data_IF_746683306142
#
_entry.id   IF_746683306142
#
_cell.length_a   1.000
_cell.length_b   1.000
_cell.length_c   1.000
_cell.angle_alpha   90.00
_cell.angle_beta   90.00
_cell.angle_gamma   90.00
#
_symmetry.space_group_name_H-M   'P 1'
#
loop_
_entity.id
_entity.type
_entity.pdbx_description
1 polymer ?
#
# COMPACT_ATOMS: atom_id res chain seq x y z
N UNK A 1 20.70 9.26 -32.37
CA UNK A 1 19.00 8.94 -31.86
C UNK A 1 19.08 8.79 -30.78
N UNK A 2 18.76 10.45 -30.27
CA UNK A 2 18.10 10.68 -28.72
C UNK A 2 17.10 10.11 -28.65
N UNK A 3 16.47 9.30 -27.88
CA UNK A 3 15.94 8.65 -26.76
C UNK A 3 15.11 9.71 -26.24
N UNK A 4 13.90 10.20 -26.84
CA UNK A 4 12.90 10.90 -26.24
C UNK A 4 12.06 9.91 -25.08
N UNK A 5 12.29 10.43 -24.34
CA UNK A 5 11.45 9.29 -23.01
C UNK A 5 10.26 9.66 -23.27
N UNK A 6 9.36 8.60 -23.04
CA UNK A 6 8.09 8.72 -23.47
C UNK A 6 7.46 9.89 -22.16
N UNK A 7 6.93 11.30 -22.56
CA UNK A 7 6.30 11.78 -21.23
C UNK A 7 5.36 10.93 -20.67
N UNK A 8 4.98 11.33 -19.32
CA UNK A 8 4.50 10.54 -18.25
C UNK A 8 3.01 11.04 -18.50
N UNK A 9 1.85 10.13 -18.87
CA UNK A 9 0.45 10.49 -19.03
C UNK A 9 -0.43 9.36 -18.22
N UNK A 10 -1.69 10.36 -17.09
CA UNK A 10 -2.17 9.87 -16.28
C UNK A 10 -3.13 8.80 -17.65
N UNK A 11 -3.96 7.67 -17.05
CA UNK A 11 -4.61 6.92 -17.70
C UNK A 11 -5.72 6.32 -16.88
N UNK A 12 -5.83 6.45 -15.58
CA UNK A 12 -7.24 6.68 -14.67
C UNK A 12 -6.82 7.71 -13.32
N UNK A 13 -8.29 8.49 -12.91
CA UNK A 13 -8.04 8.84 -12.15
C UNK A 13 -9.18 8.71 -10.84
N UNK A 14 -9.48 7.95 -9.75
CA UNK A 14 -10.18 8.31 -8.79
C UNK A 14 -10.07 9.13 -7.72
N UNK A 15 -11.21 9.34 -7.40
CA UNK A 15 -11.30 10.11 -5.71
C UNK A 15 -11.79 9.18 -4.60
N UNK A 16 -10.70 9.25 -3.72
CA UNK A 16 -10.50 8.55 -2.12
C UNK A 16 -11.31 9.18 -1.39
N UNK A 17 -10.53 10.36 -0.75
CA UNK A 17 -11.22 10.86 0.34
C UNK A 17 -11.24 12.66 0.75
N UNK A 18 -11.68 13.46 1.34
CA UNK A 18 -11.08 15.07 1.31
C UNK A 18 -10.43 15.40 -0.07
N UNK A 19 -8.86 15.56 -0.22
CA UNK A 19 -8.34 16.02 -1.88
C UNK A 19 -7.49 15.16 -2.01
N UNK A 20 -7.36 13.43 -1.34
CA UNK A 20 -6.82 12.68 -2.25
C UNK A 20 -7.42 11.96 -2.98
N UNK A 21 -6.54 11.71 -4.61
CA UNK A 21 -6.95 10.98 -5.52
C UNK A 21 -6.28 10.16 -5.64
N UNK A 22 -6.46 9.09 -6.53
CA UNK A 22 -5.51 7.53 -6.50
C UNK A 22 -5.51 8.30 -8.31
N UNK A 23 -3.98 7.64 -9.28
CA UNK A 23 -3.66 8.22 -10.29
C UNK A 23 -3.13 6.87 -10.54
N UNK A 24 -3.34 6.28 -11.79
CA UNK A 24 -2.17 5.13 -12.69
C UNK A 24 -2.22 6.02 -13.70
N UNK A 25 -0.70 5.84 -14.37
CA UNK A 25 -0.11 6.44 -15.19
C UNK A 25 0.18 5.20 -16.42
N UNK A 26 0.60 5.61 -17.41
CA UNK A 26 0.85 4.81 -18.93
C UNK A 26 2.13 3.66 -18.40
N UNK A 27 3.01 4.51 -17.33
CA UNK A 27 3.90 2.76 -16.78
C UNK A 27 3.58 2.16 -15.71
N UNK A 28 2.01 2.05 -15.70
CA UNK A 28 0.98 1.20 -14.97
C UNK A 28 1.24 1.24 -13.36
N UNK A 29 1.97 2.46 -13.09
CA UNK A 29 2.11 2.55 -11.58
C UNK A 29 0.86 3.52 -10.86
N UNK A 30 0.64 2.69 -10.01
CA UNK A 30 -0.11 3.55 -9.11
C UNK A 30 0.22 5.04 -8.14
N UNK A 31 0.05 6.14 -8.04
CA UNK A 31 0.27 6.75 -6.89
C UNK A 31 -0.97 7.70 -6.06
N UNK A 32 -0.78 7.64 -5.03
CA UNK A 32 -1.69 8.70 -4.45
C UNK A 32 -1.31 9.91 -4.18
N UNK A 33 -2.03 10.94 -4.33
CA UNK A 33 -2.05 12.54 -3.93
C UNK A 33 -2.81 12.94 -2.81
N UNK A 34 -1.97 13.55 -2.30
CA UNK A 34 -3.23 14.76 -1.31
C UNK A 34 -2.84 16.22 -2.16
N UNK A 35 -3.64 16.56 -2.19
CA UNK A 35 -3.69 18.31 -2.92
C UNK A 35 -4.13 19.22 -1.95
N UNK A 36 -4.50 18.79 -0.58
CA UNK A 36 -5.48 20.29 0.02
C UNK A 36 -4.11 21.23 0.08
N UNK A 37 -2.82 20.67 0.07
CA UNK A 37 -1.33 22.16 0.18
C UNK A 37 -1.17 22.69 -1.04
N UNK A 38 -1.55 22.41 -2.36
CA UNK A 38 -1.61 22.52 -3.46
C UNK A 38 -2.89 23.43 -3.78
N UNK A 39 -3.89 23.61 -3.14
CA UNK A 39 -5.25 24.41 -3.66
C UNK A 39 -5.27 25.79 -3.10
N UNK A 40 -3.91 26.30 -3.62
CA UNK A 40 -3.72 28.09 -3.38
C UNK A 40 -3.90 28.77 -5.01
N UNK A 41 -3.93 29.76 -4.73
CA UNK A 41 -4.27 31.00 -6.01
C UNK A 41 -5.68 30.41 -6.48
N UNK A 42 -6.20 31.70 -7.52
CA UNK A 42 -7.36 32.20 -8.17
C UNK A 42 -8.18 31.30 -8.47
N UNK A 43 -7.24 30.07 -9.53
CA UNK A 43 -7.74 28.96 -10.33
C UNK A 43 -8.21 28.02 -10.05
N UNK A 44 -7.64 27.83 -8.35
CA UNK A 44 -7.21 26.67 -7.80
C UNK A 44 -8.50 26.74 -5.97
N UNK A 45 -8.70 27.87 -5.66
CA UNK A 45 -9.72 28.45 -4.94
C UNK A 45 -11.23 27.77 -5.33
N UNK A 46 -11.42 27.82 -6.33
CA UNK A 46 -13.07 26.79 -5.74
C UNK A 46 -12.60 25.13 -6.15
N UNK A 47 -11.83 24.48 -5.94
CA UNK A 47 -11.78 23.63 -5.55
C UNK A 47 -11.70 22.70 -4.01
N UNK A 48 -11.31 23.75 -3.40
CA UNK A 48 -11.59 23.72 -1.96
C UNK A 48 -13.10 23.67 -1.67
N UNK A 49 -13.69 23.74 -2.49
CA UNK A 49 -15.49 23.02 -2.45
C UNK A 49 -15.21 21.40 -2.69
N UNK A 50 -15.29 20.74 -2.15
CA UNK A 50 -15.20 19.17 -2.40
C UNK A 50 -16.42 18.77 -3.38
N UNK A 51 -17.49 19.51 -3.62
CA UNK A 51 -18.19 19.19 -4.53
C UNK A 51 -17.79 19.46 -5.98
N UNK A 52 -16.86 20.43 -6.10
CA UNK A 52 -15.87 20.84 -7.09
C UNK A 52 -15.09 19.80 -7.16
N UNK A 53 -13.68 19.64 -6.05
CA UNK A 53 -12.94 18.86 -6.51
C UNK A 53 -13.33 17.59 -6.91
N UNK A 54 -14.17 17.23 -6.62
CA UNK A 54 -14.94 15.15 -6.71
C UNK A 54 -15.17 15.27 -8.49
N UNK A 55 -15.17 16.64 -9.29
CA UNK A 55 -15.48 16.71 -11.04
C UNK A 55 -14.00 16.58 -11.32
N UNK A 56 -13.37 15.96 -10.57
CA UNK A 56 -11.32 16.07 -11.29
C UNK A 56 -11.69 14.85 -12.45
N UNK A 57 -11.74 15.01 -13.94
CA UNK A 57 -11.26 14.28 -14.71
C UNK A 57 -10.02 14.43 -15.51
N UNK A 58 -9.77 13.08 -16.11
CA UNK A 58 -8.56 13.30 -17.17
C UNK A 58 -8.59 13.99 -18.18
N UNK A 59 -8.02 14.96 -19.14
CA UNK A 59 -7.74 15.91 -19.70
C UNK A 59 -7.40 15.16 -21.07
N UNK A 60 -8.29 14.68 -21.87
CA UNK A 60 -7.62 13.55 -23.08
C UNK A 60 -6.83 14.49 -24.46
N UNK A 61 -6.60 15.24 -24.56
CA UNK A 61 -5.87 15.85 -24.96
C UNK A 61 -4.28 16.31 -24.40
N UNK A 62 -4.07 16.70 -23.14
CA UNK A 62 -3.02 16.77 -22.32
C UNK A 62 -2.52 15.53 -21.51
N UNK A 63 -3.43 14.50 -20.63
CA UNK A 63 -3.16 13.75 -20.16
C UNK A 63 -3.60 13.70 -18.84
N UNK A 64 -3.44 15.31 -18.03
CA UNK A 64 -3.65 16.23 -17.05
C UNK A 64 -4.67 15.24 -16.18
N UNK A 65 -4.81 15.57 -15.01
CA UNK A 65 -6.07 15.80 -14.51
C UNK A 65 -6.41 17.27 -14.44
N UNK A 66 -7.80 17.44 -14.86
CA UNK A 66 -8.38 18.84 -15.07
C UNK A 66 -9.93 18.79 -14.02
N UNK A 67 -10.23 19.98 -13.97
CA UNK A 67 -11.24 20.39 -13.85
C UNK A 67 -12.14 21.27 -14.74
N UNK A 68 -13.99 21.71 -14.11
CA UNK A 68 -14.48 22.16 -15.34
C UNK A 68 -14.51 23.71 -15.21
N UNK A 69 -13.31 24.55 -14.28
CA UNK A 69 -12.85 25.64 -14.19
C UNK A 69 -11.68 25.49 -14.84
N UNK A 70 -10.97 24.83 -15.69
CA UNK A 70 -9.93 25.02 -16.25
C UNK A 70 -8.48 24.43 -15.42
N UNK A 71 -8.61 24.60 -13.91
CA UNK A 71 -7.36 24.08 -13.14
C UNK A 71 -7.20 22.82 -13.96
N UNK A 72 -5.59 23.01 -13.97
CA UNK A 72 -5.23 21.46 -14.33
C UNK A 72 -4.06 20.95 -13.07
N UNK A 73 -3.89 19.73 -13.03
CA UNK A 73 -2.25 19.56 -12.48
C UNK A 73 -1.44 18.38 -13.17
N UNK A 74 -0.48 18.47 -13.99
CA UNK A 74 0.72 17.79 -14.99
C UNK A 74 1.03 16.65 -14.28
N UNK A 75 0.71 15.64 -15.09
CA UNK A 75 1.63 14.00 -14.75
C UNK A 75 3.00 14.18 -14.25
N UNK A 76 3.76 14.69 -14.28
CA UNK A 76 5.26 14.76 -13.46
C UNK A 76 4.75 15.63 -12.17
N UNK A 77 4.44 16.85 -12.29
CA UNK A 77 4.38 17.10 -11.10
C UNK A 77 3.35 15.82 -9.26
N UNK A 78 2.31 15.44 -9.86
CA UNK A 78 1.64 14.46 -9.33
C UNK A 78 2.58 13.32 -9.01
N UNK A 79 3.31 12.96 -9.47
CA UNK A 79 4.05 11.93 -9.82
C UNK A 79 5.33 12.03 -8.70
N UNK A 80 5.73 13.26 -9.07
CA UNK A 80 6.91 13.76 -7.98
C UNK A 80 6.38 14.05 -6.46
N UNK A 81 5.11 14.88 -6.28
CA UNK A 81 4.21 15.00 -4.67
C UNK A 81 3.70 13.73 -4.13
N UNK A 82 3.44 12.78 -4.91
CA UNK A 82 2.32 11.59 -4.72
C UNK A 82 3.02 10.59 -4.27
N UNK A 83 2.62 10.28 -3.20
CA UNK A 83 2.91 8.65 -2.92
C UNK A 83 2.70 7.81 -3.77
N UNK A 84 3.49 7.03 -4.11
CA UNK A 84 3.03 5.66 -4.66
C UNK A 84 2.31 4.91 -3.10
N UNK A 85 1.42 4.89 -3.45
CA UNK A 85 0.94 3.38 -2.35
C UNK A 85 2.16 2.51 -2.55
N UNK A 86 2.71 2.94 -1.08
CA UNK A 86 3.83 1.77 -1.00
C UNK A 86 3.34 0.45 -1.34
N UNK A 87 4.47 -0.53 -2.11
CA UNK A 87 3.89 -1.66 -2.11
C UNK A 87 3.68 -2.16 -0.74
N UNK A 88 2.78 -2.05 -0.11
CA UNK A 88 1.51 -2.73 0.86
C UNK A 88 1.54 -4.13 -0.15
N UNK A 89 1.72 -4.78 -0.58
CA UNK A 89 1.97 -5.62 -1.69
C UNK A 89 0.77 -6.33 -1.27
N UNK A 90 0.01 -6.02 -2.45
CA UNK A 90 -1.12 -8.01 -2.31
C UNK A 90 -0.31 -9.14 -2.61
N UNK A 91 1.49 -9.22 -1.95
CA UNK A 91 2.42 -10.33 -1.66
C UNK A 91 1.46 -10.19 -0.31
N UNK A 92 1.01 -11.62 -0.43
CA UNK A 92 1.43 -12.81 0.59
C UNK A 92 2.75 -12.37 0.82
N UNK A 93 3.24 -12.17 2.43
CA UNK A 93 4.38 -12.17 2.92
C UNK A 93 5.06 -13.13 2.99
N UNK A 94 6.50 -13.31 2.65
CA UNK A 94 6.97 -14.61 2.38
C UNK A 94 7.10 -15.23 3.20
N UNK A 95 6.63 -14.92 4.73
CA UNK A 95 7.15 -15.34 6.05
C UNK A 95 6.49 -14.29 7.33
N UNK A 96 6.29 -14.84 8.21
CA UNK A 96 6.22 -13.72 9.22
C UNK A 96 7.18 -14.11 10.20
N UNK A 97 7.80 -13.25 11.15
CA UNK A 97 8.74 -13.20 12.21
C UNK A 97 8.24 -13.00 13.41
N UNK A 98 7.99 -13.60 14.84
CA UNK A 98 7.97 -13.21 15.49
C UNK A 98 9.23 -12.56 16.43
N UNK A 99 9.01 -11.37 16.93
CA UNK A 99 9.43 -10.25 17.84
C UNK A 99 9.26 -10.28 19.41
N UNK A 100 10.19 -10.06 20.47
CA UNK A 100 9.92 -9.65 20.99
C UNK A 100 11.02 -8.42 21.84
N UNK A 101 9.49 -6.82 21.33
CA UNK A 101 9.99 -5.43 21.54
C UNK A 101 8.66 -4.77 22.43
N UNK A 102 9.34 -3.93 23.26
CA UNK A 102 8.74 -3.17 24.42
C UNK A 102 7.81 -4.06 25.64
N UNK A 103 8.76 -5.09 25.90
CA UNK A 103 8.17 -6.15 26.74
C UNK A 103 6.58 -6.83 26.11
N UNK A 104 6.32 -7.12 24.45
CA UNK A 104 5.98 -7.79 24.24
C UNK A 104 5.92 -8.71 23.10
N UNK A 105 5.18 -9.39 22.51
CA UNK A 105 5.32 -10.48 21.33
C UNK A 105 4.49 -9.46 20.15
N UNK A 106 5.42 -9.60 19.26
CA UNK A 106 5.04 -8.88 18.31
C UNK A 106 5.15 -9.78 16.70
N UNK A 107 4.31 -10.14 15.84
CA UNK A 107 3.93 -11.10 14.71
C UNK A 107 4.05 -10.03 13.58
N UNK A 108 5.03 -9.78 13.07
CA UNK A 108 5.47 -8.99 11.62
C UNK A 108 5.92 -9.47 10.36
N UNK A 109 5.13 -9.14 9.34
CA UNK A 109 5.35 -9.78 7.92
C UNK A 109 6.59 -9.43 7.77
N UNK A 110 7.37 -10.41 6.73
CA UNK A 110 8.70 -10.01 6.43
C UNK A 110 8.44 -10.32 4.35
N UNK A 111 8.69 -9.30 4.23
CA UNK A 111 8.82 -9.20 2.69
C UNK A 111 10.02 -9.26 1.70
N UNK A 112 9.71 -10.14 0.64
CA UNK A 112 11.16 -10.41 0.19
C UNK A 112 11.20 -8.47 -0.93
N UNK A 113 12.22 -8.08 -0.77
CA UNK A 113 11.96 -6.58 -1.60
C UNK A 113 12.70 -6.99 -3.01
N UNK A 114 12.93 -8.09 -3.89
CA UNK A 114 13.31 -8.44 -5.41
C UNK A 114 14.51 -8.22 -5.43
N UNK A 115 15.59 -7.73 -3.97
CA UNK A 115 16.49 -7.53 -4.47
C UNK A 115 17.71 -8.60 -3.42
N UNK A 116 16.60 -9.70 -2.95
CA UNK A 116 17.09 -11.19 -1.93
C UNK A 116 17.68 -10.41 -0.51
N UNK A 117 16.54 -9.12 -0.15
CA UNK A 117 16.82 -8.65 1.15
C UNK A 117 15.52 -8.51 2.06
N UNK A 118 15.60 -9.15 3.18
CA UNK A 118 14.39 -9.82 3.82
C UNK A 118 13.87 -8.00 4.52
N UNK A 119 12.89 -7.11 4.05
CA UNK A 119 12.23 -6.08 5.41
C UNK A 119 10.92 -6.52 5.68
N UNK A 120 11.21 -6.09 7.33
CA UNK A 120 10.67 -6.30 8.30
C UNK A 120 9.67 -5.51 8.20
N UNK A 121 7.91 -5.23 7.86
CA UNK A 121 7.40 -4.03 8.05
C UNK A 121 6.56 -3.96 9.72
N UNK A 122 7.24 -2.88 10.23
CA UNK A 122 6.58 -2.91 11.53
C UNK A 122 5.61 -2.45 11.87
N UNK A 123 4.69 -1.28 10.49
CA UNK A 123 3.58 -1.06 10.51
C UNK A 123 2.64 -1.75 10.57
N UNK A 124 2.53 -3.14 10.27
CA UNK A 124 1.06 -4.07 9.39
C UNK A 124 1.43 -5.18 10.77
N UNK A 125 2.08 -4.80 11.76
CA UNK A 125 2.24 -5.95 13.00
C UNK A 125 0.92 -6.62 13.36
N UNK A 126 0.84 -7.97 13.83
CA UNK A 126 -0.24 -8.52 14.90
C UNK A 126 0.13 -8.25 15.81
N UNK A 127 -0.89 -7.94 16.87
CA UNK A 127 -0.30 -7.88 18.41
C UNK A 127 -1.35 -9.27 18.94
N UNK A 128 -0.21 -10.15 19.38
CA UNK A 128 -0.71 -11.48 19.82
C UNK A 128 -1.51 -11.20 20.71
N UNK A 129 -2.67 -11.51 21.25
CA UNK A 129 -3.30 -11.57 22.58
C UNK A 129 -2.63 -12.36 23.62
N UNK A 130 -1.09 -12.78 23.45
CA UNK A 130 -0.80 -13.63 24.67
C UNK A 130 -0.14 -13.36 25.54
N UNK A 131 -0.08 -13.58 27.04
CA UNK A 131 0.56 -13.60 28.16
C UNK A 131 1.96 -14.17 28.40
N UNK A 132 1.55 -15.49 27.66
CA UNK A 132 2.26 -16.90 27.65
C UNK A 132 2.77 -17.06 26.49
N UNK A 133 3.67 -18.14 26.28
CA UNK A 133 4.03 -18.91 25.23
C UNK A 133 3.57 -20.07 24.83
N UNK A 134 2.40 -20.45 25.53
CA UNK A 134 1.42 -21.53 25.00
C UNK A 134 0.70 -20.91 24.37
N UNK A 135 -0.02 -19.49 25.12
CA UNK A 135 -1.19 -18.65 24.13
C UNK A 135 -0.79 -18.14 22.92
N UNK A 136 1.09 -17.60 23.04
CA UNK A 136 1.67 -17.17 21.88
C UNK A 136 1.56 -18.57 20.80
N UNK A 137 2.01 -19.20 21.14
CA UNK A 137 1.81 -20.81 20.34
C UNK A 137 0.40 -21.33 19.83
N UNK A 138 -0.89 -21.24 20.75
CA UNK A 138 -1.93 -21.41 19.99
C UNK A 138 -2.50 -19.96 19.11
N UNK A 139 -2.09 -19.24 19.19
CA UNK A 139 -2.07 -17.66 18.30
C UNK A 139 -1.51 -18.21 16.65
N UNK A 140 -0.70 -18.39 17.21
CA UNK A 140 0.56 -18.40 15.70
C UNK A 140 -0.07 -19.56 14.71
N UNK A 141 -0.24 -20.93 15.44
CA UNK A 141 -1.29 -22.16 15.37
C UNK A 141 -2.26 -21.74 14.40
N UNK A 142 -3.24 -20.53 14.78
CA UNK A 142 -4.74 -20.17 14.15
C UNK A 142 -4.35 -19.47 12.83
N UNK A 143 -3.23 -18.46 13.49
CA UNK A 143 -2.55 -17.72 11.90
C UNK A 143 -2.30 -18.38 10.38
N UNK A 144 -1.44 -19.48 11.01
CA UNK A 144 -0.95 -20.64 10.33
C UNK A 144 -2.09 -21.17 9.23
N UNK A 145 -3.06 -21.98 10.32
CA UNK A 145 -3.98 -21.99 9.57
C UNK A 145 -4.59 -21.28 8.37
N UNK A 146 -4.92 -20.06 9.33
CA UNK A 146 -5.66 -18.94 8.17
C UNK A 146 -5.32 -18.12 7.29
N UNK A 147 -3.78 -18.32 7.04
CA UNK A 147 -3.15 -18.03 6.24
C UNK A 147 -2.31 -19.53 4.95
N UNK A 148 -2.75 -20.15 5.31
CA UNK A 148 -2.07 -21.62 4.50
C UNK A 148 -0.56 -21.52 4.04
N UNK A 149 0.16 -20.80 5.05
CA UNK A 149 2.05 -20.56 5.06
C UNK A 149 2.73 -21.07 6.08
N UNK A 150 4.01 -21.77 5.80
CA UNK A 150 4.75 -21.84 6.65
C UNK A 150 5.31 -20.63 7.19
N UNK A 151 5.72 -20.63 8.87
CA UNK A 151 5.94 -19.50 9.63
C UNK A 151 7.49 -19.76 10.17
N UNK A 152 8.06 -18.70 10.12
CA UNK A 152 9.65 -18.67 10.52
C UNK A 152 9.88 -18.52 11.94
N UNK A 153 10.43 -18.99 12.72
CA UNK A 153 10.83 -18.98 14.34
C UNK A 153 11.61 -18.12 14.38
N UNK A 154 12.02 -17.52 15.68
CA UNK A 154 12.77 -16.44 16.09
C UNK A 154 14.10 -17.16 16.05
N UNK A 155 14.59 -18.66 15.96
CA UNK A 155 15.58 -19.54 15.48
C UNK A 155 16.25 -19.79 13.82
N UNK A 156 15.36 -19.31 13.34
CA UNK A 156 15.27 -19.79 11.63
C UNK A 156 14.50 -20.82 11.44
N UNK A 157 14.12 -22.09 12.26
CA UNK A 157 13.15 -22.94 11.89
C UNK A 157 11.98 -22.55 11.24
N UNK A 158 11.50 -23.40 10.68
CA UNK A 158 10.15 -23.06 9.72
C UNK A 158 9.41 -24.11 10.42
N UNK A 159 8.37 -23.94 11.54
CA UNK A 159 7.03 -24.59 12.32
C UNK A 159 5.99 -24.66 11.04
N UNK A 160 6.15 -26.62 10.70
CA UNK A 160 5.37 -27.07 9.89
C UNK A 160 4.32 -26.61 9.81
N UNK A 161 3.54 -26.88 8.98
CA UNK A 161 1.97 -26.36 8.58
C UNK A 161 1.13 -28.04 9.20
N UNK A 162 0.90 -27.24 9.90
CA UNK A 162 -0.02 -28.55 10.99
C UNK A 162 -1.38 -29.05 9.35
N UNK A 163 -1.23 -30.28 9.36
CA UNK A 163 -2.77 -30.91 8.01
C UNK A 163 -3.80 -30.37 8.63
N UNK A 164 -4.76 -30.00 7.84
CA UNK A 164 -5.72 -29.55 8.13
C UNK A 164 -6.52 -30.65 8.76
N UNK A 165 -6.78 -30.80 9.95
CA UNK A 165 -7.70 -32.07 10.16
C UNK A 165 -8.86 -32.13 9.41
N UNK A 166 -8.73 -33.40 8.88
CA UNK A 166 -9.75 -33.79 7.98
C UNK A 166 -10.42 -34.09 9.44
N UNK A 167 -11.67 -33.62 9.28
CA UNK A 167 -12.85 -33.72 10.00
C UNK A 167 -13.44 -35.28 9.23
N UNK A 168 -12.64 -36.16 9.51
CA UNK A 168 -13.48 -37.28 9.38
C UNK A 168 -13.77 -37.82 10.65
N UNK A 169 -15.61 -37.45 10.73
CA UNK A 169 -16.52 -38.32 11.24
C UNK A 169 -17.90 -37.39 10.96
#
# INVERSE_FOLDING_TARGET
MLTVSPSLAITKVSYLQGYELELIFNNQETVRVDLEAELHGEIFEPLKSLIVFQQVAIDPETHTIAWPNGADFAPEFLYQIGQKPNATPRTIPNSYRVVFQDNRYQICPVFDNGMGNLQIDTAAVIQPQANNLDELQAFVRSLQVALEQPILLPDGSLMPIAPATSHAA
#
